data_IF_258534782233
#
_entry.id   IF_258534782233
#
_cell.length_a   1.000
_cell.length_b   1.000
_cell.length_c   1.000
_cell.angle_alpha   90.00
_cell.angle_beta   90.00
_cell.angle_gamma   90.00
#
_symmetry.space_group_name_H-M   'P 1'
#
loop_
_entity.id
_entity.type
_entity.pdbx_description
1 polymer ?
#
# COMPACT_ATOMS: atom_id res chain seq x y z
N UNK A 1 36.82 -16.13 -43.00
CA UNK A 1 36.42 -17.93 -42.67
C UNK A 1 35.28 -16.97 -42.25
N UNK A 2 34.01 -16.43 -42.82
CA UNK A 2 32.65 -16.47 -42.15
C UNK A 2 32.03 -17.81 -41.50
N UNK A 3 31.15 -17.49 -40.20
CA UNK A 3 30.28 -18.64 -39.57
C UNK A 3 28.68 -17.50 -39.41
N UNK A 4 28.05 -17.73 -39.72
CA UNK A 4 26.73 -17.55 -39.76
C UNK A 4 26.41 -18.04 -37.70
N UNK A 5 25.91 -16.70 -37.51
CA UNK A 5 24.64 -16.68 -36.33
C UNK A 5 23.67 -16.41 -36.75
N UNK A 6 22.53 -17.85 -36.24
CA UNK A 6 21.02 -18.10 -36.37
C UNK A 6 20.84 -17.51 -35.40
N UNK A 7 19.37 -16.55 -35.58
CA UNK A 7 18.45 -16.03 -34.86
C UNK A 7 17.90 -16.76 -34.39
N UNK A 8 17.83 -17.11 -33.05
CA UNK A 8 16.76 -17.94 -32.39
C UNK A 8 15.61 -17.14 -31.57
N UNK A 9 14.19 -16.75 -32.14
CA UNK A 9 13.42 -16.18 -31.76
C UNK A 9 12.87 -16.90 -30.68
N UNK A 10 13.62 -17.02 -29.83
CA UNK A 10 12.81 -17.70 -28.07
C UNK A 10 11.42 -17.04 -28.01
N UNK A 11 10.47 -17.32 -27.78
CA UNK A 11 9.26 -17.08 -27.20
C UNK A 11 9.35 -16.74 -26.00
N UNK A 12 8.90 -15.45 -25.39
CA UNK A 12 8.66 -14.86 -24.02
C UNK A 12 7.38 -15.85 -23.65
N UNK A 13 7.85 -16.29 -22.91
CA UNK A 13 6.48 -17.61 -22.25
C UNK A 13 5.73 -16.29 -21.14
N UNK A 14 4.99 -15.97 -21.42
CA UNK A 14 3.79 -15.25 -20.38
C UNK A 14 3.76 -16.65 -19.06
N UNK A 15 3.83 -16.10 -18.06
CA UNK A 15 3.61 -17.02 -16.89
C UNK A 15 2.39 -17.09 -16.83
N UNK A 16 1.58 -18.21 -17.50
CA UNK A 16 -0.18 -18.28 -17.15
C UNK A 16 -0.19 -18.97 -15.85
N UNK A 17 -0.57 -18.24 -14.87
CA UNK A 17 -1.95 -18.44 -14.03
C UNK A 17 -2.56 -19.42 -14.25
N UNK A 18 -2.37 -20.21 -13.55
CA UNK A 18 -3.53 -21.63 -13.36
C UNK A 18 -4.56 -21.29 -12.85
N UNK A 19 -5.52 -20.10 -13.29
CA UNK A 19 -7.10 -20.93 -12.89
C UNK A 19 -7.54 -21.23 -13.82
N UNK A 20 -8.38 -22.80 -13.93
CA UNK A 20 -9.02 -23.30 -14.87
C UNK A 20 -10.36 -22.25 -15.66
N UNK A 21 -10.37 -22.45 -16.32
CA UNK A 21 -11.46 -22.64 -17.53
C UNK A 21 -12.78 -21.95 -17.24
N UNK A 22 -12.92 -21.09 -17.16
CA UNK A 22 -14.50 -20.65 -17.64
C UNK A 22 -13.72 -19.94 -19.37
N UNK A 23 -14.02 -20.69 -19.97
CA UNK A 23 -14.09 -20.92 -21.51
C UNK A 23 -15.53 -20.53 -22.04
N UNK A 24 -16.22 -19.42 -21.59
CA UNK A 24 -17.43 -19.69 -22.34
C UNK A 24 -18.12 -17.65 -22.16
N UNK A 25 -19.12 -17.42 -22.53
CA UNK A 25 -19.97 -16.04 -22.52
C UNK A 25 -19.67 -15.83 -21.31
N UNK A 26 -19.91 -16.16 -20.43
CA UNK A 26 -19.62 -15.95 -18.75
C UNK A 26 -18.66 -15.83 -18.21
N UNK A 27 -17.56 -16.16 -18.46
CA UNK A 27 -15.99 -15.87 -18.01
C UNK A 27 -15.82 -14.49 -18.53
N UNK A 28 -16.35 -14.31 -19.93
CA UNK A 28 -15.70 -12.64 -20.52
C UNK A 28 -16.46 -12.02 -20.35
N UNK A 29 -18.21 -12.14 -19.81
CA UNK A 29 -18.71 -11.27 -18.75
C UNK A 29 -18.20 -10.90 -17.74
N UNK A 30 -17.54 -11.67 -16.98
CA UNK A 30 -17.19 -11.96 -15.42
C UNK A 30 -15.68 -10.68 -15.55
N UNK A 31 -14.92 -11.43 -16.24
CA UNK A 31 -13.96 -10.21 -16.52
C UNK A 31 -14.14 -8.74 -17.07
N UNK A 32 -15.22 -8.59 -17.55
CA UNK A 32 -15.52 -7.35 -17.94
C UNK A 32 -16.25 -6.14 -17.23
N UNK A 33 -16.90 -6.78 -16.05
CA UNK A 33 -16.94 -6.13 -14.51
C UNK A 33 -16.23 -6.23 -14.20
N UNK A 34 -15.10 -7.21 -13.70
CA UNK A 34 -14.28 -6.82 -13.16
C UNK A 34 -13.46 -5.62 -13.64
N UNK A 35 -13.49 -5.61 -15.11
CA UNK A 35 -12.53 -4.39 -15.45
C UNK A 35 -13.17 -3.07 -15.07
N UNK A 36 -14.31 -3.14 -15.54
CA UNK A 36 -15.41 -1.30 -14.98
C UNK A 36 -15.05 -1.53 -14.07
N UNK A 37 -15.59 -2.33 -12.74
CA UNK A 37 -15.49 -1.95 -11.15
C UNK A 37 -13.99 -1.26 -10.91
N UNK A 38 -12.82 -2.19 -11.37
CA UNK A 38 -12.14 -2.14 -10.61
C UNK A 38 -11.44 -0.44 -11.63
N UNK A 39 -11.76 0.35 -12.65
CA UNK A 39 -11.61 1.61 -13.32
C UNK A 39 -12.33 2.61 -12.56
N UNK A 40 -13.64 2.00 -11.35
CA UNK A 40 -14.02 2.86 -11.33
C UNK A 40 -13.63 2.94 -9.62
N UNK A 41 -13.27 1.36 -8.85
CA UNK A 41 -12.77 1.52 -7.75
C UNK A 41 -11.09 2.84 -7.60
N UNK A 42 -10.71 2.66 -8.43
CA UNK A 42 -8.87 2.87 -8.51
C UNK A 42 -9.59 4.19 -8.83
N UNK A 43 -9.89 4.55 -9.92
CA UNK A 43 -9.69 6.31 -10.69
C UNK A 43 -10.94 6.86 -10.20
N UNK A 44 -11.82 6.73 -9.38
CA UNK A 44 -13.23 7.57 -8.64
C UNK A 44 -14.24 7.43 -9.84
N UNK A 45 -15.22 8.59 -9.43
CA UNK A 45 -16.35 8.52 -10.61
C UNK A 45 -15.42 8.66 -12.15
N UNK A 46 -16.48 7.70 -12.96
CA UNK A 46 -15.83 8.04 -14.24
C UNK A 46 -17.15 8.41 -14.97
N UNK A 47 -17.34 9.26 -16.44
CA UNK A 47 -18.26 8.79 -17.14
C UNK A 47 -19.04 7.39 -18.10
N UNK A 48 -19.57 7.16 -18.19
CA UNK A 48 -19.99 6.25 -18.66
C UNK A 48 -19.24 6.10 -20.35
N UNK A 49 -19.13 7.83 -21.02
CA UNK A 49 -18.18 7.59 -22.09
C UNK A 49 -16.60 7.77 -21.71
N UNK A 50 -16.21 7.80 -20.77
CA UNK A 50 -14.75 7.92 -20.41
C UNK A 50 -14.63 6.64 -20.17
N UNK A 51 -15.44 5.64 -19.64
CA UNK A 51 -15.32 4.26 -19.55
C UNK A 51 -15.02 3.57 -20.93
N UNK A 52 -15.94 3.80 -21.76
CA UNK A 52 -16.26 3.75 -23.23
C UNK A 52 -14.42 3.76 -23.79
N UNK A 53 -14.13 5.04 -23.68
CA UNK A 53 -13.02 5.18 -24.27
C UNK A 53 -12.06 4.43 -24.08
N UNK A 54 -11.63 4.26 -22.46
CA UNK A 54 -10.47 3.99 -21.74
C UNK A 54 -10.52 2.22 -22.26
N UNK A 55 -11.86 1.23 -21.91
CA UNK A 55 -11.84 -0.47 -22.33
C UNK A 55 -11.93 -0.38 -23.61
N UNK A 56 -12.19 0.13 -24.47
CA UNK A 56 -12.73 0.33 -25.72
C UNK A 56 -13.61 -0.74 -26.18
N UNK A 57 -15.23 -0.67 -25.19
CA UNK A 57 -15.88 -1.20 -25.47
C UNK A 57 -16.88 -0.61 -26.34
N UNK A 58 -18.15 -1.31 -26.71
CA UNK A 58 -19.02 -0.36 -27.68
C UNK A 58 -20.29 0.06 -26.34
N UNK A 59 -20.70 1.36 -26.54
CA UNK A 59 -21.81 1.98 -25.53
C UNK A 59 -23.01 1.15 -25.64
N UNK A 60 -23.04 0.49 -25.71
CA UNK A 60 -24.43 -0.40 -25.43
C UNK A 60 -23.57 -1.76 -24.43
N UNK A 61 -22.69 -1.91 -24.61
CA UNK A 61 -21.58 -2.66 -23.66
C UNK A 61 -21.33 -2.38 -22.25
N UNK A 62 -21.00 -1.10 -22.31
CA UNK A 62 -20.70 -0.62 -21.50
C UNK A 62 -22.19 -0.58 -20.67
N UNK A 63 -22.91 0.51 -21.42
CA UNK A 63 -24.44 0.39 -20.12
C UNK A 63 -24.91 -0.92 -19.84
N UNK A 64 -24.74 -1.98 -20.20
CA UNK A 64 -25.40 -2.99 -19.63
C UNK A 64 -24.20 -3.58 -18.52
N UNK A 65 -22.98 -3.32 -18.78
CA UNK A 65 -22.09 -3.89 -17.47
C UNK A 65 -21.91 -2.94 -16.46
N UNK A 66 -22.48 -1.67 -16.62
CA UNK A 66 -22.63 -0.86 -15.34
C UNK A 66 -24.38 -0.69 -14.96
N UNK A 67 -25.01 -1.30 -15.73
CA UNK A 67 -26.46 -1.59 -15.27
C UNK A 67 -26.17 -2.93 -14.21
N UNK A 68 -25.39 -3.75 -14.57
CA UNK A 68 -25.51 -5.30 -13.73
C UNK A 68 -24.87 -4.93 -12.41
N UNK A 69 -23.70 -3.92 -12.50
CA UNK A 69 -23.03 -3.35 -11.24
C UNK A 69 -23.73 -2.39 -10.50
N UNK A 70 -24.49 -2.22 -10.84
CA UNK A 70 -25.80 -1.09 -10.06
C UNK A 70 -26.55 -2.31 -9.80
N UNK A 71 -27.29 -2.93 -10.26
CA UNK A 71 -28.61 -4.18 -10.11
C UNK A 71 -27.74 -4.87 -8.61
N UNK A 72 -26.20 -4.85 -8.59
CA UNK A 72 -25.82 -5.20 -7.69
C UNK A 72 -25.21 -4.34 -6.80
N UNK A 73 -25.42 -3.75 -6.83
CA UNK A 73 -24.83 -2.33 -6.13
C UNK A 73 -23.53 -1.96 -5.32
N UNK A 74 -22.86 -2.61 -6.84
CA UNK A 74 -21.38 -2.31 -6.19
C UNK A 74 -20.84 -0.66 -6.97
N UNK A 75 -21.56 -0.44 -7.70
CA UNK A 75 -21.71 1.33 -8.49
C UNK A 75 -23.11 1.90 -7.99
N UNK A 76 -22.38 3.50 -7.97
CA UNK A 76 -24.23 4.17 -8.15
C UNK A 76 -23.79 5.04 -9.82
N UNK A 77 -24.90 5.04 -10.55
CA UNK A 77 -24.76 6.41 -11.26
C UNK A 77 -25.70 7.63 -10.97
N UNK A 78 -24.51 8.68 -11.29
CA UNK A 78 -25.61 9.92 -10.75
C UNK A 78 -25.51 10.80 -12.31
N UNK A 79 -26.63 11.83 -12.07
CA UNK A 79 -26.09 12.61 -13.40
C UNK A 79 -24.92 13.76 -13.06
N UNK A 80 -24.41 14.03 -14.31
CA UNK A 80 -23.25 14.96 -14.55
C UNK A 80 -23.63 16.81 -13.92
N UNK A 81 -22.86 17.59 -12.54
CA UNK A 81 -23.40 18.72 -13.20
C UNK A 81 -23.99 19.31 -14.02
N UNK A 82 -24.81 20.43 -13.73
CA UNK A 82 -25.10 20.45 -15.05
C UNK A 82 -24.38 22.17 -15.37
N UNK A 83 -23.34 21.77 -16.60
CA UNK A 83 -22.20 22.35 -17.00
C UNK A 83 -22.88 23.02 -18.57
N UNK A 84 -23.50 23.75 -19.12
CA UNK A 84 -23.03 24.91 -20.04
C UNK A 84 -22.90 24.15 -21.47
N UNK A 85 -22.77 22.30 -21.23
CA UNK A 85 -22.36 21.69 -22.82
C UNK A 85 -23.55 21.55 -23.43
N UNK A 86 -24.17 21.44 -24.61
CA UNK A 86 -24.90 21.56 -26.02
C UNK A 86 -24.93 19.32 -26.35
N UNK A 87 -25.88 18.90 -25.95
CA UNK A 87 -26.05 17.83 -25.78
C UNK A 87 -25.95 16.78 -24.15
N UNK A 88 -26.64 15.75 -24.19
CA UNK A 88 -27.20 15.01 -23.12
C UNK A 88 -26.18 14.60 -22.20
N UNK A 89 -25.67 15.16 -21.34
CA UNK A 89 -24.48 14.63 -20.12
C UNK A 89 -24.53 12.99 -20.35
N UNK A 90 -23.59 12.74 -20.41
CA UNK A 90 -23.08 10.71 -20.07
C UNK A 90 -22.94 10.66 -18.71
N UNK A 91 -24.10 9.95 -18.05
CA UNK A 91 -23.88 9.34 -16.23
C UNK A 91 -22.48 9.01 -16.07
N UNK A 92 -22.72 9.68 -14.95
CA UNK A 92 -21.50 9.53 -14.01
C UNK A 92 -21.48 8.26 -12.97
N UNK A 93 -20.55 7.32 -13.14
CA UNK A 93 -20.22 6.04 -12.73
C UNK A 93 -19.57 6.14 -11.38
N UNK A 94 -19.72 5.44 -10.05
CA UNK A 94 -18.72 5.71 -9.29
C UNK A 94 -19.28 4.34 -8.17
N UNK A 95 -17.97 3.89 -7.31
CA UNK A 95 -18.24 2.78 -6.41
C UNK A 95 -18.92 2.81 -5.69
N UNK A 96 -19.30 2.32 -4.83
CA UNK A 96 -20.45 2.35 -4.01
C UNK A 96 -19.68 2.08 -2.63
N UNK A 97 -19.24 3.38 -1.90
CA UNK A 97 -18.56 3.39 -0.32
C UNK A 97 -19.26 2.51 0.61
N UNK A 98 -20.33 1.98 0.41
CA UNK A 98 -20.81 1.91 1.92
C UNK A 98 -20.92 0.03 1.55
N UNK A 99 -20.41 -0.54 0.70
CA UNK A 99 -19.44 -2.17 0.52
C UNK A 99 -18.16 -1.62 0.85
N UNK A 100 -17.96 -2.48 2.11
CA UNK A 100 -17.01 -1.99 2.84
C UNK A 100 -16.21 -3.40 3.73
N UNK A 101 -15.09 -3.20 3.68
CA UNK A 101 -14.14 -4.10 4.49
C UNK A 101 -13.89 -3.63 6.07
N UNK A 102 -13.40 -4.03 7.09
CA UNK A 102 -12.10 -3.82 7.85
C UNK A 102 -11.11 -4.05 7.87
N UNK A 103 -10.44 -3.39 8.17
CA UNK A 103 -8.55 -3.15 7.99
C UNK A 103 -8.10 -3.06 9.28
N UNK A 104 -7.41 -3.70 9.53
CA UNK A 104 -6.36 -4.19 11.33
C UNK A 104 -5.01 -3.71 10.22
N UNK A 105 -4.30 -2.64 11.58
CA UNK A 105 -2.90 -2.89 11.51
C UNK A 105 -2.33 -2.69 12.98
N UNK A 106 -2.18 -4.27 13.59
CA UNK A 106 -0.85 -4.12 14.88
C UNK A 106 0.33 -3.48 14.84
N UNK A 107 0.64 -2.72 15.91
CA UNK A 107 2.01 -2.13 15.80
C UNK A 107 2.55 -2.56 17.57
N UNK A 108 3.54 -2.10 17.85
CA UNK A 108 4.36 -2.05 18.81
C UNK A 108 3.39 -1.51 20.15
N UNK A 109 2.86 -0.54 19.76
CA UNK A 109 2.65 0.68 20.46
C UNK A 109 0.86 0.91 20.92
N UNK A 110 0.30 0.08 19.55
CA UNK A 110 -1.23 0.20 19.25
C UNK A 110 -1.59 -0.53 18.40
N UNK A 111 -3.13 -0.90 18.46
CA UNK A 111 -3.55 -1.44 17.03
C UNK A 111 -4.54 -0.41 16.55
N UNK A 112 -4.49 -0.07 15.37
CA UNK A 112 -5.30 0.52 14.43
C UNK A 112 -6.59 -0.06 13.67
N UNK A 113 -7.26 0.05 13.97
CA UNK A 113 -8.66 -0.84 13.10
C UNK A 113 -9.61 0.66 12.45
N UNK A 114 -9.57 0.38 11.15
CA UNK A 114 -10.83 1.47 10.24
C UNK A 114 -11.79 0.55 9.68
N UNK A 115 -13.01 0.81 8.94
CA UNK A 115 -13.77 0.86 8.22
C UNK A 115 -13.88 1.49 6.61
N UNK A 116 -13.25 0.58 5.97
CA UNK A 116 -12.44 1.30 4.21
C UNK A 116 -13.51 0.85 3.30
N UNK A 117 -14.54 1.55 2.35
CA UNK A 117 -15.38 1.20 1.80
C UNK A 117 -15.15 1.19 0.17
N UNK A 118 -15.54 0.74 -1.20
CA UNK A 118 -15.06 0.57 -2.06
C UNK A 118 -14.66 2.21 -2.82
N UNK A 119 -13.66 2.20 -3.41
CA UNK A 119 -13.19 3.70 -3.58
C UNK A 119 -12.12 3.74 -2.66
N UNK A 120 -11.40 3.47 -1.89
CA UNK A 120 -10.92 4.00 -1.11
C UNK A 120 -11.19 4.52 0.19
N UNK A 121 -12.50 4.98 0.23
CA UNK A 121 -12.80 5.89 1.17
C UNK A 121 -12.64 4.97 2.93
N UNK A 122 -12.12 6.01 3.70
CA UNK A 122 -12.14 5.55 5.27
C UNK A 122 -12.97 6.44 5.93
N UNK A 123 -14.10 5.44 6.53
CA UNK A 123 -15.30 5.72 7.27
C UNK A 123 -15.09 6.19 8.38
N UNK A 124 -13.99 5.71 9.08
CA UNK A 124 -13.88 5.35 10.57
C UNK A 124 -12.51 4.54 10.58
N UNK A 125 -11.39 4.98 11.27
CA UNK A 125 -10.18 5.29 11.85
C UNK A 125 -10.24 5.00 13.58
N UNK A 126 -9.53 4.08 14.22
CA UNK A 126 -9.83 4.08 16.00
C UNK A 126 -7.87 3.69 15.72
N UNK A 127 -7.27 4.50 16.63
CA UNK A 127 -5.91 4.21 17.13
C UNK A 127 -6.21 3.21 18.56
N UNK A 128 -5.84 2.59 19.22
CA UNK A 128 -6.26 2.09 20.58
C UNK A 128 -4.97 1.99 20.86
N UNK A 129 -4.18 2.56 21.71
CA UNK A 129 -2.67 2.58 22.63
C UNK A 129 -2.78 1.01 23.27
N UNK A 130 -1.47 0.43 23.47
CA UNK A 130 -1.30 -0.85 23.83
C UNK A 130 -0.40 -0.43 25.25
N UNK A 131 -0.21 -1.35 26.04
CA UNK A 131 0.92 -1.38 27.69
C UNK A 131 1.45 -2.07 26.90
N UNK A 132 2.20 -1.67 26.03
CA UNK A 132 3.31 -2.85 25.18
C UNK A 132 3.17 -3.68 24.72
N UNK A 133 4.09 -4.58 23.64
CA UNK A 133 3.89 -5.03 22.58
C UNK A 133 2.64 -6.36 22.56
N UNK A 134 1.62 -6.28 21.99
CA UNK A 134 0.29 -6.84 21.86
C UNK A 134 1.25 -8.54 21.41
N UNK A 135 0.26 -9.35 21.82
CA UNK A 135 0.25 -10.85 21.63
C UNK A 135 -0.57 -10.68 20.39
N UNK A 136 -0.63 -11.74 19.96
CA UNK A 136 -1.90 -12.17 18.51
C UNK A 136 -3.16 -12.04 19.53
N UNK A 137 -3.12 -12.76 20.36
CA UNK A 137 -4.86 -12.91 21.25
C UNK A 137 -5.24 -11.27 21.62
N UNK A 138 -4.31 -10.59 21.91
CA UNK A 138 -4.33 -9.39 22.66
C UNK A 138 -4.52 -8.49 21.59
N UNK A 139 -4.14 -8.68 19.85
CA UNK A 139 -4.56 -7.96 19.08
C UNK A 139 -5.52 -8.25 18.24
N UNK A 140 -6.28 -10.12 18.56
CA UNK A 140 -8.02 -10.50 17.93
C UNK A 140 -8.80 -9.97 19.11
N UNK A 141 -8.44 -9.79 20.30
CA UNK A 141 -9.99 -9.07 21.57
C UNK A 141 -9.32 -7.56 20.97
N UNK A 142 -8.57 -6.95 20.66
CA UNK A 142 -8.85 -5.50 20.65
C UNK A 142 -9.78 -5.38 19.39
N UNK A 143 -9.23 -5.90 18.69
CA UNK A 143 -10.18 -5.22 17.40
C UNK A 143 -11.59 -6.02 17.29
N UNK A 144 -11.93 -7.01 17.98
CA UNK A 144 -13.06 -7.80 18.13
C UNK A 144 -14.05 -6.39 19.19
N UNK A 145 -13.03 -5.94 20.15
CA UNK A 145 -14.08 -4.59 20.88
C UNK A 145 -14.07 -3.14 20.30
N UNK A 146 -12.52 -3.12 19.50
CA UNK A 146 -12.97 -1.79 18.43
C UNK A 146 -14.34 -2.11 17.41
N UNK A 147 -14.38 -3.08 16.95
CA UNK A 147 -15.27 -3.87 15.65
C UNK A 147 -16.28 -3.55 17.25
N UNK A 148 -16.99 -3.85 17.65
CA UNK A 148 -18.48 -4.10 18.58
C UNK A 148 -18.55 -2.50 19.09
N UNK A 149 -17.78 -1.83 19.21
CA UNK A 149 -17.54 -0.05 19.66
C UNK A 149 -18.18 0.79 17.81
N UNK A 150 -18.08 0.16 17.04
CA UNK A 150 -18.32 1.00 15.93
C UNK A 150 -19.88 0.12 15.07
N UNK A 151 -20.66 -0.75 15.75
CA UNK A 151 -22.10 -0.54 15.50
C UNK A 151 -22.73 -0.09 15.07
N UNK A 152 -22.13 1.50 15.25
CA UNK A 152 -23.29 2.16 14.73
C UNK A 152 -23.01 2.73 13.20
N UNK A 153 -21.66 2.83 12.73
CA UNK A 153 -20.95 3.31 11.85
C UNK A 153 -21.50 1.86 10.91
N UNK A 154 -21.01 0.29 11.11
CA UNK A 154 -21.64 -0.52 10.50
C UNK A 154 -22.74 -1.04 10.20
N UNK A 155 -23.89 -0.40 10.49
CA UNK A 155 -25.28 -0.34 10.39
C UNK A 155 -25.45 0.40 9.15
N UNK A 156 -24.95 0.98 8.90
CA UNK A 156 -24.95 2.17 7.85
C UNK A 156 -24.72 1.41 6.43
N UNK A 157 -23.69 0.42 6.56
CA UNK A 157 -22.98 -0.49 5.26
C UNK A 157 -23.50 -1.91 5.13
N UNK A 158 -23.67 -2.34 4.07
CA UNK A 158 -23.46 -3.41 3.77
C UNK A 158 -23.63 -3.67 2.39
N UNK A 159 -22.90 -4.87 2.17
CA UNK A 159 -22.27 -5.66 2.83
C UNK A 159 -20.97 -5.42 3.52
N UNK A 160 -20.50 -5.86 4.60
CA UNK A 160 -19.14 -5.90 5.15
C UNK A 160 -18.51 -7.54 4.44
N UNK A 161 -17.87 -6.93 3.68
CA UNK A 161 -17.06 -8.10 2.49
C UNK A 161 -16.09 -9.00 3.51
N UNK A 162 -15.16 -8.45 4.60
CA UNK A 162 -14.19 -9.43 5.70
C UNK A 162 -12.79 -8.39 5.57
N UNK A 163 -11.91 -8.75 6.46
CA UNK A 163 -10.85 -8.67 6.93
C UNK A 163 -9.38 -8.24 6.41
N UNK A 164 -8.93 -6.83 6.29
CA UNK A 164 -7.39 -6.87 5.52
C UNK A 164 -6.47 -6.72 6.65
N UNK A 165 -5.64 -7.54 7.03
CA UNK A 165 -4.94 -7.43 7.75
C UNK A 165 -3.46 -6.52 7.12
N UNK A 166 -2.76 -5.27 8.29
CA UNK A 166 -1.48 -5.07 7.84
C UNK A 166 -0.93 -5.45 8.92
N UNK A 167 0.59 -5.89 8.34
CA UNK A 167 1.52 -6.53 9.69
C UNK A 167 3.16 -6.49 9.19
N UNK A 168 3.34 -5.58 10.22
CA UNK A 168 5.04 -5.31 10.05
C UNK A 168 5.72 -6.58 10.44
N UNK A 169 6.21 -7.23 8.98
CA UNK A 169 6.59 -8.58 9.03
C UNK A 169 6.47 -8.92 7.87
N UNK A 170 7.78 -10.41 8.09
CA UNK A 170 7.38 -11.55 6.60
C UNK A 170 5.75 -12.20 7.03
N UNK A 171 5.25 -11.95 5.97
CA UNK A 171 3.72 -12.45 6.11
C UNK A 171 3.30 -13.59 4.47
N UNK A 172 2.94 -14.68 4.52
CA UNK A 172 2.64 -15.19 3.38
C UNK A 172 1.22 -14.63 2.62
N UNK A 173 1.53 -13.94 1.45
CA UNK A 173 -0.20 -13.44 1.55
C UNK A 173 -0.81 -14.46 0.97
N UNK A 174 -0.58 -15.65 0.47
CA UNK A 174 -1.43 -16.70 -0.01
C UNK A 174 -1.82 -17.32 1.07
N UNK A 175 -1.55 -17.41 2.21
CA UNK A 175 -2.22 -18.46 3.44
C UNK A 175 -2.52 -17.40 4.41
N UNK A 176 -1.88 -16.05 4.50
CA UNK A 176 -2.17 -15.10 5.83
C UNK A 176 -1.13 -15.76 7.18
N UNK A 177 -0.20 -16.40 6.54
CA UNK A 177 0.83 -17.04 7.53
C UNK A 177 2.00 -16.17 7.84
N UNK A 178 2.27 -15.48 9.51
CA UNK A 178 3.04 -14.73 9.73
C UNK A 178 4.27 -16.37 9.43
N UNK A 179 5.51 -15.83 8.87
CA UNK A 179 6.58 -16.28 9.18
C UNK A 179 7.24 -15.45 10.23
N UNK A 180 7.49 -14.30 10.28
CA UNK A 180 8.36 -13.65 11.24
C UNK A 180 7.79 -12.20 11.41
N UNK A 181 7.47 -11.43 12.90
CA UNK A 181 6.76 -10.27 12.84
C UNK A 181 8.19 -10.08 14.28
N UNK A 182 9.28 -9.41 14.21
CA UNK A 182 10.17 -9.45 14.58
C UNK A 182 9.95 -8.66 15.83
N UNK A 183 9.40 -7.60 15.57
CA UNK A 183 8.98 -6.31 16.75
C UNK A 183 8.01 -6.70 17.49
N UNK A 184 7.45 -7.60 16.81
CA UNK A 184 5.73 -7.98 17.70
C UNK A 184 6.22 -9.59 18.26
N UNK A 185 7.35 -9.83 17.83
CA UNK A 185 7.73 -10.89 18.79
C UNK A 185 7.13 -12.37 18.16
N UNK A 186 5.95 -12.45 17.24
CA UNK A 186 5.20 -13.33 16.33
C UNK A 186 5.79 -14.14 15.43
N UNK A 187 5.68 -15.33 15.88
CA UNK A 187 6.65 -16.25 14.82
C UNK A 187 5.69 -17.29 14.47
N UNK A 188 5.57 -18.10 12.93
CA UNK A 188 4.71 -19.09 12.69
C UNK A 188 3.60 -19.57 12.95
N UNK A 189 2.99 -18.11 12.76
CA UNK A 189 1.64 -17.62 13.58
C UNK A 189 0.67 -17.19 12.19
N UNK A 190 -0.67 -17.98 12.41
CA UNK A 190 -1.65 -18.40 11.62
C UNK A 190 -2.77 -16.73 11.90
N UNK A 191 -3.12 -15.79 11.09
CA UNK A 191 -3.51 -14.47 11.63
C UNK A 191 -4.78 -14.74 11.27
N UNK A 192 -5.23 -15.11 10.04
CA UNK A 192 -6.88 -15.53 8.93
C UNK A 192 -7.41 -16.16 9.78
N UNK A 193 -7.12 -17.48 10.39
CA UNK A 193 -8.13 -18.20 11.25
C UNK A 193 -8.53 -17.65 13.01
N UNK A 194 -7.88 -16.81 13.80
CA UNK A 194 -8.33 -16.23 15.20
C UNK A 194 -8.84 -14.54 14.45
N UNK A 195 -8.28 -14.12 13.31
CA UNK A 195 -9.15 -12.72 13.26
C UNK A 195 -10.44 -12.93 12.28
N UNK A 196 -10.41 -13.64 11.51
CA UNK A 196 -11.93 -14.12 10.99
C UNK A 196 -12.62 -14.96 11.56
N UNK A 197 -12.37 -16.10 12.45
CA UNK A 197 -13.36 -16.22 13.55
C UNK A 197 -13.71 -15.28 14.76
N UNK A 198 -12.51 -14.33 15.18
CA UNK A 198 -13.39 -13.62 16.24
C UNK A 198 -14.41 -12.55 15.59
N UNK A 199 -14.29 -11.77 14.56
CA UNK A 199 -14.96 -10.58 13.56
C UNK A 199 -16.34 -11.45 12.80
N UNK A 200 -16.00 -12.83 12.39
CA UNK A 200 -17.20 -13.69 11.89
C UNK A 200 -17.41 -13.43 9.98
N UNK A 201 -15.76 -13.15 9.39
CA UNK A 201 -15.71 -12.48 8.26
C UNK A 201 -14.53 -13.14 7.66
N UNK A 202 -14.32 -13.39 6.51
CA UNK A 202 -13.38 -13.62 5.98
C UNK A 202 -12.26 -13.26 6.14
N UNK A 203 -10.62 -13.28 6.50
CA UNK A 203 -9.88 -12.72 6.90
C UNK A 203 -8.46 -13.00 5.83
N UNK A 204 -7.24 -11.87 5.02
CA UNK A 204 -6.87 -11.52 4.28
C UNK A 204 -5.64 -11.14 5.19
N UNK A 205 -3.97 -11.00 4.96
CA UNK A 205 -3.17 -10.82 5.70
C UNK A 205 -2.00 -10.56 4.47
N UNK A 206 -1.14 -8.94 4.91
CA UNK A 206 -0.03 -9.34 4.06
C UNK A 206 0.54 -8.16 4.92
N UNK A 207 2.19 -7.95 4.26
CA UNK A 207 3.24 -7.17 4.66
C UNK A 207 2.88 -5.71 4.46
N UNK A 208 2.55 -5.11 5.97
CA UNK A 208 2.02 -3.61 5.61
C UNK A 208 2.79 -2.70 4.82
N UNK A 209 4.07 -2.83 4.50
CA UNK A 209 5.04 -1.62 3.53
C UNK A 209 4.57 -2.15 2.04
N UNK A 210 4.07 -3.63 1.76
CA UNK A 210 4.14 -4.15 0.67
C UNK A 210 2.62 -3.20 0.45
N UNK A 211 1.73 -3.36 1.54
CA UNK A 211 0.41 -3.11 1.44
C UNK A 211 0.11 -1.41 1.00
N UNK A 212 1.47 -0.92 1.56
CA UNK A 212 1.41 0.83 1.72
C UNK A 212 1.71 1.51 -0.44
N UNK A 213 3.03 0.16 -0.56
CA UNK A 213 3.35 0.31 -1.87
C UNK A 213 2.09 0.65 -2.66
N UNK A 214 1.20 -0.21 -2.23
CA UNK A 214 -0.10 -0.61 -3.20
C UNK A 214 -1.16 0.09 -3.05
N UNK A 215 -1.87 0.90 -1.91
CA UNK A 215 -2.27 2.02 -1.66
C UNK A 215 -1.77 3.55 -2.17
N UNK A 216 -0.84 3.67 -2.44
CA UNK A 216 -0.36 4.98 -2.92
C UNK A 216 -0.08 4.68 -4.38
N UNK A 217 0.19 3.59 -4.67
CA UNK A 217 0.16 2.95 -6.25
C UNK A 217 -1.67 3.64 -6.82
N UNK A 218 -2.80 3.27 -6.03
CA UNK A 218 -3.54 3.04 -6.37
C UNK A 218 -4.86 4.59 -5.98
N UNK A 219 -4.21 5.01 -5.01
CA UNK A 219 -5.07 5.90 -4.61
C UNK A 219 -4.24 7.33 -4.27
N UNK A 220 -2.53 7.49 -3.99
CA UNK A 220 -1.26 8.19 -3.14
C UNK A 220 -0.74 8.65 -4.34
N UNK A 221 0.43 8.89 -4.04
CA UNK A 221 1.85 9.71 -4.72
C UNK A 221 2.04 8.90 -5.91
N UNK A 222 1.70 7.65 -6.11
CA UNK A 222 2.34 6.85 -7.14
C UNK A 222 1.33 6.68 -7.91
N UNK A 223 -0.26 7.15 -8.21
CA UNK A 223 -1.54 6.93 -9.22
C UNK A 223 -0.34 7.75 -9.86
N UNK A 224 -0.52 6.20 -11.12
CA UNK A 224 -0.62 6.59 -12.71
C UNK A 224 1.26 6.38 -13.22
N UNK A 225 1.85 5.82 -11.87
CA UNK A 225 3.19 5.97 -12.49
C UNK A 225 3.44 3.94 -12.08
N UNK A 226 3.94 3.60 -13.32
CA UNK A 226 4.29 2.16 -13.47
C UNK A 226 5.17 1.64 -12.85
N UNK A 227 6.31 2.22 -12.69
CA UNK A 227 7.54 1.82 -11.92
C UNK A 227 7.78 2.88 -10.44
N UNK A 228 7.78 2.07 -9.68
CA UNK A 228 7.81 2.58 -7.68
C UNK A 228 8.74 2.04 -7.14
N UNK A 229 9.18 2.50 -6.13
CA UNK A 229 9.43 2.04 -4.96
C UNK A 229 9.01 2.75 -4.23
N UNK A 230 8.41 2.45 -2.90
CA UNK A 230 7.76 2.87 -1.57
C UNK A 230 8.97 2.48 -0.74
N UNK A 231 8.81 2.93 0.36
CA UNK A 231 9.51 3.55 2.00
C UNK A 231 9.14 3.50 2.46
N UNK A 232 8.43 3.15 3.61
CA UNK A 232 8.21 3.69 4.64
C UNK A 232 8.74 3.19 6.08
N UNK A 233 8.63 4.43 6.73
CA UNK A 233 9.75 4.23 8.26
C UNK A 233 8.67 4.77 9.20
N UNK A 234 8.88 3.77 10.20
CA UNK A 234 7.83 3.47 11.13
C UNK A 234 8.50 3.37 12.52
N UNK A 235 7.56 3.57 14.02
CA UNK A 235 8.72 3.36 14.60
C UNK A 235 9.35 1.55 15.61
N UNK A 236 8.69 0.84 14.14
CA UNK A 236 9.18 -0.62 14.19
C UNK A 236 10.32 -0.74 12.78
N UNK A 237 10.28 0.05 12.49
CA UNK A 237 11.83 0.31 11.65
C UNK A 237 10.91 0.75 10.09
N UNK A 238 12.47 0.10 9.09
CA UNK A 238 11.87 0.74 8.04
C UNK A 238 11.39 -0.83 7.00
N UNK A 239 10.12 -0.79 5.96
CA UNK A 239 9.60 -1.25 5.77
C UNK A 239 10.00 -1.08 3.97
N UNK A 240 9.54 -1.42 2.95
CA UNK A 240 9.45 -1.09 1.47
C UNK A 240 8.53 -2.23 0.84
N UNK A 241 8.20 -1.40 -0.48
CA UNK A 241 7.06 -2.24 -1.33
C UNK A 241 8.02 -1.58 -2.62
N UNK A 242 7.74 -2.20 -3.66
CA UNK A 242 8.14 -2.11 -5.21
C UNK A 242 6.82 -2.24 -5.89
N UNK A 243 6.43 -1.35 -6.90
CA UNK A 243 5.61 -1.45 -7.84
C UNK A 243 6.57 -1.67 -8.92
N UNK A 244 6.21 -2.74 -10.23
CA UNK A 244 6.71 -3.08 -11.29
C UNK A 244 5.98 -3.21 -12.33
N UNK A 245 6.18 -2.55 -14.02
CA UNK A 245 5.07 -2.79 -14.73
C UNK A 245 3.25 -2.24 -14.16
N UNK A 246 3.40 -1.63 -13.44
CA UNK A 246 1.98 -1.50 -12.83
C UNK A 246 1.55 -2.61 -11.38
N UNK A 247 2.38 -3.26 -11.59
CA UNK A 247 2.46 -4.36 -10.31
C UNK A 247 3.06 -4.94 -9.47
N UNK A 248 2.19 -4.94 -7.82
CA UNK A 248 3.28 -4.62 -7.49
C UNK A 248 4.14 -6.60 -7.25
N UNK A 249 5.42 -6.31 -6.87
CA UNK A 249 6.42 -7.06 -7.22
C UNK A 249 6.61 -7.87 -5.88
N UNK A 250 6.24 -8.77 -5.57
CA UNK A 250 5.75 -9.78 -4.31
C UNK A 250 6.80 -11.23 -4.33
N UNK A 251 7.71 -11.27 -5.10
CA UNK A 251 8.84 -12.12 -5.29
C UNK A 251 8.22 -13.67 -4.98
N UNK A 252 9.17 -14.89 -5.19
CA UNK A 252 8.34 -16.34 -5.73
C UNK A 252 8.15 -16.66 -4.31
N UNK A 253 8.05 -16.07 -2.96
CA UNK A 253 7.18 -16.68 -1.88
C UNK A 253 6.66 -15.25 -1.65
N UNK A 254 6.30 -13.76 -1.85
CA UNK A 254 5.25 -13.01 -1.49
C UNK A 254 6.30 -12.00 -0.60
N UNK A 255 7.95 -12.79 -0.56
CA UNK A 255 9.01 -11.36 0.58
C UNK A 255 9.99 -10.52 -0.03
N UNK A 256 9.45 -10.16 -1.25
CA UNK A 256 10.14 -8.84 -2.20
C UNK A 256 10.18 -7.75 -1.42
N UNK A 257 10.34 -6.40 -1.38
CA UNK A 257 10.37 -5.33 -1.06
C UNK A 257 11.19 -5.44 0.30
N UNK A 258 11.67 -6.16 1.52
CA UNK A 258 12.68 -6.24 2.39
C UNK A 258 13.79 -5.12 2.38
N UNK A 259 13.57 -3.95 1.55
CA UNK A 259 14.48 -2.40 1.04
C UNK A 259 15.09 -1.82 2.56
N UNK A 260 14.20 -2.13 3.45
CA UNK A 260 15.16 -1.78 4.88
C UNK A 260 16.52 -2.14 5.34
N UNK A 261 16.81 -3.29 5.06
CA UNK A 261 17.53 -4.25 5.39
C UNK A 261 18.73 -4.42 4.13
N UNK A 262 18.96 -3.69 3.14
CA UNK A 262 19.95 -2.74 2.32
C UNK A 262 20.72 -1.91 3.27
N UNK A 263 22.23 -3.04 3.03
CA UNK A 263 23.36 -2.56 3.78
C UNK A 263 24.19 -0.85 3.22
N UNK A 264 23.33 0.05 3.96
CA UNK A 264 24.07 1.26 3.89
C UNK A 264 25.26 1.99 4.24
N UNK A 265 25.92 1.03 5.26
CA UNK A 265 27.37 1.54 6.63
C UNK A 265 27.92 -0.34 6.51
N UNK A 266 29.36 -0.36 5.92
CA UNK A 266 29.50 -1.26 6.09
C UNK A 266 30.23 -1.45 7.90
N UNK A 267 30.25 -2.45 8.55
CA UNK A 267 30.67 -2.59 10.22
C UNK A 267 29.43 -1.47 10.84
N UNK A 268 28.23 -1.01 9.96
CA UNK A 268 27.35 0.07 11.27
C UNK A 268 26.72 -0.62 12.46
N UNK A 269 25.63 -0.15 12.39
CA UNK A 269 24.99 -0.44 13.80
C UNK A 269 24.35 -2.03 13.26
N UNK A 270 23.81 -2.73 14.73
CA UNK A 270 23.75 -4.31 14.66
C UNK A 270 22.49 -3.78 14.17
N UNK A 271 21.73 -4.87 13.32
CA UNK A 271 20.28 -4.62 12.37
C UNK A 271 19.56 -6.22 13.52
N UNK A 272 17.99 -6.30 13.61
CA UNK A 272 17.18 -7.53 14.00
C UNK A 272 17.16 -8.83 13.28
N UNK A 273 17.73 -8.72 12.17
CA UNK A 273 18.19 -9.57 11.01
C UNK A 273 19.11 -10.40 11.15
N UNK A 274 20.25 -9.55 12.06
CA UNK A 274 21.58 -10.68 12.45
C UNK A 274 22.76 -9.90 11.38
N UNK A 275 22.79 -8.53 10.61
CA UNK A 275 23.87 -8.22 9.95
C UNK A 275 23.74 -7.07 10.67
N UNK A 276 24.97 -6.15 10.15
CA UNK A 276 24.99 -4.96 10.44
C UNK A 276 25.27 -3.57 9.67
N UNK A 277 24.81 -2.42 9.73
CA UNK A 277 24.41 -1.74 8.90
C UNK A 277 23.62 -1.25 7.98
N UNK A 278 22.70 -2.39 8.22
CA UNK A 278 21.47 -2.06 7.22
C UNK A 278 20.77 -0.74 7.14
N UNK A 279 19.99 0.11 6.37
CA UNK A 279 19.15 1.35 6.88
C UNK A 279 18.26 1.34 7.85
N UNK A 280 17.36 0.35 8.11
CA UNK A 280 16.58 0.01 9.21
C UNK A 280 17.22 0.22 10.83
N UNK A 281 18.44 -0.28 10.48
CA UNK A 281 19.54 0.14 12.26
C UNK A 281 20.18 1.06 11.61
N UNK A 282 20.62 1.83 10.90
CA UNK A 282 21.18 3.11 10.44
C UNK A 282 20.48 4.20 10.80
N UNK A 283 19.04 4.43 10.11
CA UNK A 283 18.00 5.57 9.69
C UNK A 283 17.14 4.87 10.55
N UNK A 284 16.79 5.91 11.78
CA UNK A 284 15.92 5.21 12.73
C UNK A 284 15.32 6.43 12.97
N UNK A 285 13.80 6.57 13.28
CA UNK A 285 13.31 7.70 14.19
C UNK A 285 13.19 7.77 15.52
N UNK A 286 13.74 6.68 16.54
CA UNK A 286 14.13 6.78 17.76
C UNK A 286 15.46 8.10 18.25
N UNK A 287 16.60 8.03 17.08
CA UNK A 287 18.12 8.70 16.87
C UNK A 287 17.01 10.35 17.01
N UNK A 288 16.49 10.26 16.31
CA UNK A 288 15.45 12.10 16.11
C UNK A 288 15.03 11.98 17.23
N UNK A 289 14.57 11.24 18.13
CA UNK A 289 13.79 11.67 18.73
C UNK A 289 14.41 12.05 19.87
N UNK A 290 15.48 11.03 20.70
CA UNK A 290 16.49 11.24 21.38
C UNK A 290 17.37 12.87 21.28
N UNK A 291 17.57 13.03 19.76
CA UNK A 291 18.26 14.03 19.32
C UNK A 291 17.23 15.48 19.59
N UNK A 292 16.12 15.20 19.65
CA UNK A 292 14.83 16.35 19.77
C UNK A 292 14.48 16.69 21.54
N UNK A 293 15.37 15.67 22.11
CA UNK A 293 14.89 15.13 23.89
C UNK A 293 13.34 15.05 23.59
N UNK A 294 12.98 14.17 23.06
CA UNK A 294 11.52 13.57 22.87
C UNK A 294 11.52 11.85 23.40
N UNK A 295 11.21 11.62 24.53
CA UNK A 295 11.23 10.29 24.71
C UNK A 295 10.38 9.64 24.72
N UNK A 296 9.03 10.27 24.38
CA UNK A 296 7.75 9.62 23.95
C UNK A 296 6.99 10.57 23.01
N UNK A 297 7.98 10.86 21.46
CA UNK A 297 7.13 11.43 21.01
C UNK A 297 7.00 9.91 19.54
N UNK A 298 6.05 10.77 18.36
CA UNK A 298 6.15 9.82 17.51
C UNK A 298 6.30 10.74 16.21
N UNK A 299 6.48 10.45 14.90
CA UNK A 299 6.28 11.04 13.75
C UNK A 299 5.70 12.66 13.60
N UNK A 300 4.78 12.77 14.52
CA UNK A 300 3.51 14.26 14.02
C UNK A 300 4.66 15.10 15.67
N UNK A 301 5.23 14.74 16.19
CA UNK A 301 6.05 15.34 17.29
C UNK A 301 7.48 15.75 16.54
N UNK A 302 7.80 14.63 15.53
CA UNK A 302 9.50 14.73 14.89
C UNK A 302 8.76 15.94 13.79
N UNK A 303 8.03 15.93 13.17
CA UNK A 303 7.44 16.44 12.65
C UNK A 303 7.31 18.25 13.08
N UNK A 304 6.62 18.27 13.98
CA UNK A 304 6.57 19.65 14.24
C UNK A 304 8.32 20.46 14.61
N UNK A 305 9.28 19.77 15.25
CA UNK A 305 10.38 19.89 15.58
C UNK A 305 11.19 20.53 14.05
N UNK A 306 10.94 19.73 13.19
CA UNK A 306 11.78 19.69 11.71
C UNK A 306 11.65 20.66 11.15
N UNK A 307 10.13 21.19 11.62
CA UNK A 307 9.03 22.47 10.74
C UNK A 307 9.94 23.72 11.37
N UNK A 308 9.63 23.66 12.51
CA UNK A 308 10.12 24.73 13.64
C UNK A 308 11.43 25.46 13.77
N UNK A 309 12.68 24.83 12.49
CA UNK A 309 13.66 25.40 12.68
C UNK A 309 14.80 24.52 14.00
N UNK A 310 14.61 22.83 13.37
CA UNK A 310 15.80 22.18 14.41
C UNK A 310 16.41 22.78 15.02
N UNK A 311 17.26 22.43 16.55
CA UNK A 311 18.60 22.64 16.73
C UNK A 311 19.50 22.04 16.26
N UNK A 312 20.82 22.26 16.53
CA UNK A 312 22.10 21.65 15.93
C UNK A 312 21.81 19.98 16.15
N UNK A 313 21.95 19.50 17.05
CA UNK A 313 21.72 18.31 17.91
C UNK A 313 20.74 17.25 16.34
N UNK A 314 19.62 17.56 16.53
CA UNK A 314 18.64 17.50 15.93
C UNK A 314 18.44 17.26 14.12
N UNK A 315 19.44 18.85 13.92
CA UNK A 315 19.80 18.76 12.53
C UNK A 315 21.14 18.29 11.72
N UNK A 316 22.11 17.96 12.82
CA UNK A 316 23.16 16.95 12.82
C UNK A 316 22.63 15.43 12.31
N UNK A 317 21.23 14.83 13.18
CA UNK A 317 21.11 13.47 12.56
C UNK A 317 20.51 13.35 11.71
N UNK A 318 19.44 14.38 11.67
CA UNK A 318 18.78 14.34 10.54
C UNK A 318 19.45 14.37 9.14
N UNK A 319 21.04 15.29 8.96
CA UNK A 319 21.74 15.27 7.94
C UNK A 319 22.34 14.29 7.44
N UNK A 320 22.82 13.05 8.58
CA UNK A 320 23.00 11.75 8.89
C UNK A 320 22.63 11.27 8.60
N UNK A 321 21.33 11.20 8.44
CA UNK A 321 20.31 10.18 8.20
C UNK A 321 19.64 9.96 6.59
N UNK A 322 19.75 11.50 6.44
CA UNK A 322 19.82 11.51 4.72
C UNK A 322 20.74 11.23 3.75
N UNK A 323 21.94 10.96 4.39
CA UNK A 323 23.16 10.86 3.30
C UNK A 323 22.63 9.24 3.56
N UNK A 324 22.47 8.63 4.75
CA UNK A 324 22.88 7.27 4.69
C UNK A 324 21.48 6.68 3.68
N UNK A 325 20.10 7.62 3.93
CA UNK A 325 18.89 7.52 3.10
C UNK A 325 19.19 7.06 1.58
N UNK A 326 20.27 8.39 1.38
CA UNK A 326 20.46 8.56 -0.31
C UNK A 326 21.27 7.45 -1.11
N UNK A 327 22.01 6.85 0.35
CA UNK A 327 23.10 5.59 -0.28
C UNK A 327 21.81 4.63 -0.70
N UNK A 328 21.06 4.25 -0.08
CA UNK A 328 19.76 3.04 -0.18
C UNK A 328 19.13 3.71 -1.36
N UNK A 329 18.54 5.17 -1.52
CA UNK A 329 18.15 5.86 -2.85
C UNK A 329 18.60 4.60 -4.11
N UNK A 330 20.02 5.66 -4.19
CA UNK A 330 20.97 4.96 -5.25
C UNK A 330 20.79 3.51 -5.79
N UNK A 331 20.96 3.04 -4.43
CA UNK A 331 21.27 1.75 -4.73
C UNK A 331 19.40 1.24 -5.62
N UNK A 332 18.83 1.93 -4.60
CA UNK A 332 17.29 0.98 -5.39
C UNK A 332 16.59 1.61 -7.00
N UNK A 333 17.37 3.09 -7.50
CA UNK A 333 17.47 3.18 -8.53
C UNK A 333 18.28 2.87 -9.45
N UNK A 334 19.33 2.05 -9.20
CA UNK A 334 19.98 1.53 -10.32
C UNK A 334 19.53 -0.22 -10.21
N UNK A 335 19.28 -0.11 -9.39
CA UNK A 335 18.62 -1.79 -9.79
C UNK A 335 17.35 -1.89 -10.01
N UNK A 336 16.31 -1.40 -9.67
CA UNK A 336 14.77 -1.10 -9.87
C UNK A 336 14.47 -0.21 -11.23
N UNK A 337 15.43 1.09 -11.71
CA UNK A 337 15.41 1.84 -12.50
C UNK A 337 13.87 2.55 -12.71
N UNK A 338 13.26 3.06 -11.29
CA UNK A 338 12.19 3.44 -11.13
C UNK A 338 11.63 4.98 -11.15
N UNK A 339 10.06 5.25 -11.86
CA UNK A 339 10.03 6.66 -12.34
C UNK A 339 9.97 7.30 -11.18
N UNK A 340 9.46 6.55 -9.86
CA UNK A 340 9.51 7.38 -8.72
C UNK A 340 9.60 6.91 -6.81
N UNK A 341 10.13 7.45 -6.62
CA UNK A 341 10.12 7.31 -5.11
C UNK A 341 9.42 7.36 -3.99
N UNK A 342 8.69 7.12 -3.49
CA UNK A 342 7.86 7.18 -2.37
C UNK A 342 7.72 7.35 -1.06
N UNK A 343 8.09 8.38 -0.19
CA UNK A 343 8.52 8.42 1.22
C UNK A 343 7.58 8.13 1.88
N UNK A 344 7.16 7.47 3.05
CA UNK A 344 6.16 7.34 4.25
C UNK A 344 6.83 7.52 5.78
N UNK A 345 5.99 7.61 5.92
CA UNK A 345 6.42 7.55 8.12
C UNK A 345 7.67 9.11 8.07
N UNK A 346 8.39 8.97 9.18
CA UNK A 346 9.36 9.95 9.62
C UNK A 346 10.36 9.90 8.27
N UNK A 347 10.32 8.97 7.00
CA UNK A 347 11.19 9.33 6.24
C UNK A 347 10.73 10.21 5.30
N UNK A 348 9.16 10.60 4.98
CA UNK A 348 8.73 11.68 4.68
C UNK A 348 8.93 13.04 5.27
N UNK A 349 9.05 12.73 6.60
CA UNK A 349 9.70 14.07 7.23
C UNK A 349 10.65 14.47 7.16
N UNK A 350 11.96 13.52 6.90
CA UNK A 350 13.21 13.62 6.47
C UNK A 350 13.52 14.71 5.36
N UNK A 351 12.87 13.84 4.44
CA UNK A 351 12.77 14.67 3.15
C UNK A 351 12.02 15.87 3.30
N UNK A 352 10.91 15.99 3.93
CA UNK A 352 10.41 17.69 3.96
C UNK A 352 11.28 18.63 4.18
N UNK A 353 12.47 17.58 5.12
CA UNK A 353 13.10 18.97 5.98
C UNK A 353 14.58 19.18 5.08
N UNK A 354 14.84 18.53 4.20
CA UNK A 354 16.12 18.82 3.13
C UNK A 354 16.04 17.98 1.74
N UNK A 355 14.61 18.48 1.26
CA UNK A 355 14.13 17.95 0.03
C UNK A 355 15.21 17.50 -1.07
N UNK A 356 16.27 18.93 -1.47
CA UNK A 356 17.06 19.08 -2.24
C UNK A 356 18.41 18.68 -2.18
N UNK A 357 19.04 18.50 -0.92
CA UNK A 357 19.75 17.53 -0.56
C UNK A 357 19.86 15.89 -0.80
N UNK A 358 18.87 16.06 -0.46
CA UNK A 358 18.56 14.23 -0.88
C UNK A 358 18.25 13.84 -2.76
N UNK A 359 17.65 14.62 -3.11
CA UNK A 359 17.81 14.34 -4.31
C UNK A 359 18.91 14.97 -5.45
N UNK A 360 19.89 15.89 -4.83
CA UNK A 360 21.23 16.07 -5.30
C UNK A 360 21.83 14.87 -5.52
N UNK A 361 21.67 14.41 -4.13
CA UNK A 361 22.98 12.95 -3.91
C UNK A 361 22.18 11.82 -4.58
N UNK A 362 21.04 11.39 -4.48
CA UNK A 362 20.32 10.43 -5.68
C UNK A 362 20.55 10.75 -6.82
N UNK A 363 20.12 11.59 -7.66
CA UNK A 363 21.09 12.23 -8.93
C UNK A 363 22.60 11.92 -9.44
N UNK A 364 23.00 12.53 -7.91
CA UNK A 364 24.54 12.67 -8.44
C UNK A 364 25.40 10.81 -8.28
N UNK A 365 24.55 10.52 -7.76
CA UNK A 365 24.93 9.03 -7.71
C UNK A 365 24.38 7.92 -8.36
N UNK A 366 23.43 7.95 -9.47
CA UNK A 366 22.18 7.12 -10.00
C UNK A 366 23.10 6.97 -11.55
N UNK A 367 22.99 6.22 -11.88
CA UNK A 367 24.08 6.08 -13.69
C UNK A 367 23.10 6.25 -14.51
N UNK A 368 21.63 6.51 -14.41
CA UNK A 368 20.74 6.89 -15.33
C UNK A 368 20.58 8.43 -15.05
N UNK A 369 20.71 8.96 -14.20
CA UNK A 369 19.82 10.37 -13.65
C UNK A 369 19.40 10.34 -13.10
N UNK A 370 18.54 11.32 -12.22
CA UNK A 370 17.71 12.04 -10.97
C UNK A 370 16.39 11.25 -11.69
N UNK A 371 16.17 10.34 -9.80
CA UNK A 371 14.78 10.15 -9.89
C UNK A 371 13.70 10.76 -9.28
N UNK A 372 12.81 10.96 -9.65
CA UNK A 372 11.41 12.17 -9.05
C UNK A 372 11.21 10.98 -7.80
N UNK A 373 11.52 11.66 -6.56
CA UNK A 373 10.80 11.52 -5.25
C UNK A 373 10.04 12.41 -4.86
N UNK A 374 9.06 12.06 -3.79
CA UNK A 374 7.62 12.22 -3.01
C UNK A 374 7.78 12.24 -1.96
N UNK A 375 6.72 12.85 -0.99
CA UNK A 375 6.48 11.95 0.51
C UNK A 375 4.81 11.17 0.06
N UNK A 376 4.23 10.41 0.82
CA UNK A 376 3.15 9.65 0.73
C UNK A 376 2.26 10.18 1.03
N UNK A 377 1.44 10.04 0.20
CA UNK A 377 0.07 11.11 0.17
C UNK A 377 -1.14 10.41 1.15
N UNK A 378 -1.16 9.36 1.57
CA UNK A 378 -2.17 8.63 2.22
C UNK A 378 -2.42 8.85 3.76
N UNK A 379 -1.22 9.82 4.08
CA UNK A 379 -0.70 9.56 5.57
C UNK A 379 -1.13 8.97 6.65
N UNK A 380 -1.82 8.48 7.88
CA UNK A 380 -2.32 7.89 8.54
C UNK A 380 -3.28 6.81 8.32
N UNK A 381 -3.83 6.86 6.94
CA UNK A 381 -4.97 6.36 6.76
C UNK A 381 -4.38 5.22 5.46
N UNK A 382 -2.91 5.00 5.26
CA UNK A 382 -2.26 4.13 4.17
C UNK A 382 -2.26 2.93 4.14
N UNK A 383 -1.96 2.63 5.69
CA UNK A 383 -2.07 0.92 5.86
C UNK A 383 -3.42 0.25 5.73
N UNK A 384 -4.57 0.96 5.94
CA UNK A 384 -6.07 1.02 5.98
C UNK A 384 -6.58 0.57 5.12
N UNK A 385 -6.36 1.31 4.06
CA UNK A 385 -6.63 1.24 2.40
C UNK A 385 -5.83 0.49 1.83
N UNK A 386 -4.65 -0.10 2.35
CA UNK A 386 -4.08 -1.18 1.45
C UNK A 386 -3.91 -2.38 2.22
N UNK A 387 -4.57 -2.65 3.32
CA UNK A 387 -5.51 -3.73 4.29
C UNK A 387 -6.71 -4.13 3.02
N UNK A 388 -7.58 -3.08 3.33
CA UNK A 388 -8.64 -2.89 2.34
C UNK A 388 -8.82 -3.20 1.06
N UNK A 389 -7.65 -2.87 0.42
CA UNK A 389 -7.44 -3.72 -1.05
C UNK A 389 -6.70 -5.01 -1.07
N UNK A 390 -6.11 -5.72 -0.68
CA UNK A 390 -6.03 -6.55 -0.11
C UNK A 390 -7.27 -7.53 -0.20
N UNK A 391 -8.35 -6.73 1.01
CA UNK A 391 -9.54 -8.06 1.32
C UNK A 391 -10.83 -7.02 -0.08
N UNK A 392 -10.40 -6.64 -0.77
CA UNK A 392 -11.18 -6.17 -2.18
C UNK A 392 -10.95 -7.10 -3.11
N UNK A 393 -9.93 -7.63 -3.25
CA UNK A 393 -9.07 -8.53 -4.44
C UNK A 393 -10.43 -9.07 -4.63
N UNK A 394 -11.03 -10.51 -3.94
CA UNK A 394 -11.74 -10.94 -4.39
C UNK A 394 -13.17 -10.76 -5.13
N UNK A 395 -13.98 -9.45 -4.90
CA UNK A 395 -14.75 -8.62 -5.36
C UNK A 395 -14.01 -7.87 -6.62
N UNK A 396 -12.98 -7.81 -6.40
CA UNK A 396 -12.89 -6.71 -7.61
C UNK A 396 -12.68 -7.80 -8.92
N UNK A 397 -12.03 -9.03 -8.32
CA UNK A 397 -11.61 -10.07 -9.41
C UNK A 397 -13.23 -11.05 -10.02
N UNK A 398 -14.05 -11.11 -9.46
CA UNK A 398 -15.22 -11.63 -9.72
C UNK A 398 -16.85 -11.08 -8.87
N UNK A 399 -17.45 -9.21 -9.85
CA UNK A 399 -17.93 -8.67 -9.19
C UNK A 399 -19.33 -9.77 -9.50
N UNK A 400 -20.09 -9.67 -8.21
CA UNK A 400 -21.11 -10.96 -8.64
C UNK A 400 -22.27 -10.07 -7.51
#
# INVERSE_FOLDING_TARGET
>A
MRRRLLRDEGELTAVRSTSGAANGTEGLRTQNLSQILTMVHRWGPLSRAELTRRTGFNRSTVGALVSALAENRLVHESEPPMAGRVGRPSPIVQANPNIAVIAVNPDIDALTVGVVGLGGRVHTRVRRETQGVPSLEDAVRLSREIVADLDGVLAGLEPVLGVGIALPGLVNASSGRVLVAPHLGWRDADLTGPFGGALGLPAVAANDAALGALAESIFGAAVGVADAVYLNGSASGIGGGIIAGGAQLGGSRGYAGELGHTLVRAGGSPCHCGRSGCLDAEVRLERLLDAAGLENGGVEALEGVLSAGPGQAVRAEAERQLDLLAVALVNFVNIFDPELIVLGGFLGSLFDFDAQRLTDQVGAGSLAGGVEVRRAALGPELLLVGAAELAFQPLLASPS
#
